data_IF_239981685754
#
_entry.id   IF_239981685754
#
_cell.length_a   1.000
_cell.length_b   1.000
_cell.length_c   1.000
_cell.angle_alpha   90.00
_cell.angle_beta   90.00
_cell.angle_gamma   90.00
#
_symmetry.space_group_name_H-M   'P 1'
#
loop_
_entity.id
_entity.type
_entity.pdbx_description
1 polymer ?
#
# COMPACT_ATOMS: atom_id res chain seq x y z
N UNK A 1 26.73 -22.94 -7.84
CA UNK A 1 25.41 -21.99 -8.25
C UNK A 1 24.82 -22.46 -6.79
N UNK A 2 24.56 -20.98 -6.39
CA UNK A 2 23.36 -21.06 -5.39
C UNK A 2 21.85 -21.40 -6.03
N UNK A 3 21.62 -22.23 -5.65
CA UNK A 3 19.92 -23.01 -5.88
C UNK A 3 20.06 -24.57 -6.10
N UNK A 4 21.42 -25.35 -6.66
CA UNK A 4 21.29 -26.69 -6.71
C UNK A 4 19.82 -27.61 -7.22
N UNK A 5 20.31 -28.05 -6.86
CA UNK A 5 18.97 -29.12 -6.50
C UNK A 5 17.51 -29.09 -5.81
N UNK A 6 17.40 -27.71 -5.55
CA UNK A 6 15.93 -27.14 -4.85
C UNK A 6 15.88 -26.13 -6.21
N UNK A 7 16.18 -25.70 -6.74
CA UNK A 7 15.79 -25.17 -8.14
C UNK A 7 15.25 -26.63 -9.43
N UNK A 8 16.22 -27.27 -9.68
CA UNK A 8 15.51 -28.39 -10.32
C UNK A 8 14.47 -29.04 -10.59
N UNK A 9 13.90 -28.84 -9.14
CA UNK A 9 12.13 -29.18 -9.21
C UNK A 9 11.49 -28.20 -8.80
N UNK A 10 11.66 -27.54 -9.55
CA UNK A 10 10.74 -26.29 -9.71
C UNK A 10 9.55 -26.25 -10.94
N UNK A 11 8.41 -26.61 -11.43
CA UNK A 11 7.32 -26.29 -12.23
C UNK A 11 6.67 -25.84 -12.75
N UNK A 12 7.34 -24.24 -12.29
CA UNK A 12 6.35 -23.18 -12.55
C UNK A 12 7.76 -21.95 -12.58
N UNK A 13 7.77 -20.71 -13.39
CA UNK A 13 8.32 -19.42 -13.51
C UNK A 13 8.58 -19.09 -11.87
N UNK A 14 9.81 -18.13 -11.96
CA UNK A 14 9.41 -17.15 -10.62
C UNK A 14 8.30 -16.39 -10.39
N UNK A 15 7.95 -15.88 -11.47
CA UNK A 15 6.35 -15.03 -11.75
C UNK A 15 6.03 -15.61 -11.31
N UNK A 16 5.52 -17.31 -11.85
CA UNK A 16 4.06 -18.11 -11.36
C UNK A 16 4.23 -18.03 -9.92
N UNK A 17 5.58 -18.44 -9.15
CA UNK A 17 5.10 -18.75 -7.66
C UNK A 17 5.31 -17.49 -7.17
N UNK A 18 5.51 -16.00 -7.78
CA UNK A 18 5.54 -14.94 -6.78
C UNK A 18 3.91 -14.86 -6.95
N UNK A 19 2.92 -14.95 -8.20
CA UNK A 19 1.18 -14.78 -8.16
C UNK A 19 0.90 -15.89 -7.49
N UNK A 20 1.45 -17.00 -7.19
CA UNK A 20 0.62 -18.01 -6.45
C UNK A 20 0.59 -17.55 -5.23
N UNK A 21 1.81 -17.58 -4.68
CA UNK A 21 2.00 -17.36 -3.07
C UNK A 21 2.71 -15.80 -2.31
N UNK A 22 2.88 -15.40 -3.30
CA UNK A 22 3.27 -14.04 -2.52
C UNK A 22 1.82 -12.34 -2.68
N UNK A 23 1.55 -11.75 -1.23
CA UNK A 23 1.20 -10.87 -1.10
C UNK A 23 2.12 -10.17 -0.61
N UNK A 24 2.07 -8.51 -1.80
CA UNK A 24 3.24 -7.30 -1.39
C UNK A 24 2.25 -6.75 -0.29
N UNK A 25 2.99 -5.75 0.76
CA UNK A 25 1.98 -4.20 1.24
C UNK A 25 3.26 -3.40 1.42
N UNK A 26 2.76 -2.56 0.79
CA UNK A 26 3.13 -1.05 1.10
C UNK A 26 2.85 0.44 0.99
N UNK A 27 3.15 1.26 1.29
CA UNK A 27 2.32 2.81 1.65
C UNK A 27 1.79 3.42 -0.02
N UNK A 28 2.11 2.33 -0.99
CA UNK A 28 1.87 2.92 -2.25
C UNK A 28 2.13 4.18 -2.64
N UNK A 29 2.51 4.49 -4.02
CA UNK A 29 2.30 5.54 -4.75
C UNK A 29 2.22 5.43 -5.97
N UNK A 30 1.90 6.67 -6.96
CA UNK A 30 1.61 6.69 -8.37
C UNK A 30 2.41 5.93 -9.57
N UNK A 31 3.98 5.56 -8.80
CA UNK A 31 4.71 4.52 -10.08
C UNK A 31 4.94 3.21 -9.27
N UNK A 32 3.99 2.88 -8.27
CA UNK A 32 3.37 1.33 -8.16
C UNK A 32 2.43 1.17 -9.05
N UNK A 33 1.95 1.60 -9.70
CA UNK A 33 0.59 1.38 -10.78
C UNK A 33 1.01 0.21 -11.80
N UNK A 34 2.36 0.28 -12.22
CA UNK A 34 2.87 -0.90 -13.00
C UNK A 34 3.33 -2.13 -12.36
N UNK A 35 3.47 -1.96 -10.81
CA UNK A 35 3.39 -3.04 -9.76
C UNK A 35 2.03 -3.70 -9.82
N UNK A 36 1.38 -2.74 -9.51
CA UNK A 36 -0.12 -3.53 -9.20
C UNK A 36 -0.71 -4.17 -10.79
N UNK A 37 -0.21 -3.55 -11.97
CA UNK A 37 -0.61 -4.21 -12.90
C UNK A 37 -0.10 -5.44 -13.10
N UNK A 38 1.13 -5.91 -13.03
CA UNK A 38 2.05 -6.72 -13.28
C UNK A 38 1.42 -8.03 -11.89
N UNK A 39 1.77 -7.99 -10.54
CA UNK A 39 0.96 -8.37 -9.56
C UNK A 39 0.00 -8.83 -9.62
N UNK A 40 -1.24 -8.02 -10.17
CA UNK A 40 -2.58 -8.19 -9.94
C UNK A 40 -3.23 -7.79 -8.49
N UNK A 41 -4.21 -6.64 -8.59
CA UNK A 41 -4.69 -5.77 -7.29
C UNK A 41 -4.65 -6.82 -6.24
N UNK A 42 -5.19 -8.08 -6.04
CA UNK A 42 -5.97 -9.21 -5.35
C UNK A 42 -4.22 -9.48 -4.70
N UNK A 43 -3.16 -9.32 -5.00
CA UNK A 43 -1.92 -9.44 -4.50
C UNK A 43 -1.48 -8.33 -3.65
N UNK A 44 -2.15 -7.00 -3.45
CA UNK A 44 -1.67 -6.14 -3.15
C UNK A 44 -2.23 -5.49 -2.03
N UNK A 45 -1.27 -5.19 -0.92
CA UNK A 45 -2.31 -4.38 0.40
C UNK A 45 -1.74 -3.49 0.49
N UNK A 46 -2.74 -2.12 1.34
CA UNK A 46 -1.81 -1.09 1.23
C UNK A 46 -1.25 -0.65 2.94
N UNK A 47 -0.17 -0.36 3.37
CA UNK A 47 -0.16 -0.36 4.93
C UNK A 47 0.37 0.92 5.21
N UNK A 48 0.26 1.23 6.22
CA UNK A 48 1.10 3.08 6.49
C UNK A 48 2.18 3.10 6.66
N UNK A 49 3.20 1.80 7.33
CA UNK A 49 4.33 1.85 7.98
C UNK A 49 4.69 2.58 8.84
N UNK A 50 3.72 2.67 9.82
CA UNK A 50 3.41 3.59 10.87
C UNK A 50 4.36 2.44 12.25
N UNK A 51 5.22 3.71 13.25
CA UNK A 51 5.45 4.82 13.51
C UNK A 51 6.67 5.47 12.38
N UNK A 52 6.85 4.43 11.35
CA UNK A 52 8.24 4.81 10.79
C UNK A 52 8.38 6.30 10.01
N UNK A 53 9.55 7.11 9.76
CA UNK A 53 9.88 8.31 8.64
C UNK A 53 9.28 8.15 7.90
N UNK A 54 9.38 6.47 7.35
CA UNK A 54 8.94 6.34 5.76
C UNK A 54 7.49 6.27 5.21
N UNK A 55 6.78 6.11 6.76
CA UNK A 55 5.57 5.37 6.97
C UNK A 55 4.78 7.11 5.86
N UNK A 56 3.31 6.83 5.87
CA UNK A 56 2.32 7.74 5.59
C UNK A 56 1.96 8.72 6.88
N UNK A 57 1.26 7.87 8.23
CA UNK A 57 0.51 8.32 8.81
C UNK A 57 1.22 9.59 9.50
N UNK A 58 0.36 10.40 9.73
CA UNK A 58 -0.55 10.76 10.15
C UNK A 58 -1.46 10.67 8.80
N UNK A 59 -1.30 11.18 7.79
CA UNK A 59 -1.63 11.63 6.63
C UNK A 59 -2.10 9.87 5.43
N UNK A 60 -2.64 9.47 6.00
CA UNK A 60 -2.50 8.05 5.59
C UNK A 60 -3.76 8.41 4.34
N UNK A 61 -5.08 9.22 4.78
CA UNK A 61 -6.08 8.83 3.57
C UNK A 61 -5.56 10.02 2.37
N UNK A 62 -4.63 11.05 2.62
CA UNK A 62 -4.32 11.53 1.15
C UNK A 62 -3.11 10.70 0.81
N UNK A 63 -2.35 9.78 1.34
CA UNK A 63 -1.65 8.91 0.84
C UNK A 63 -2.34 7.98 -0.33
N UNK A 64 -3.20 7.31 0.25
CA UNK A 64 -4.27 6.83 -0.56
C UNK A 64 -4.67 7.01 -1.83
N UNK A 65 -5.06 8.38 -1.07
CA UNK A 65 -5.74 8.94 -2.75
C UNK A 65 -4.33 9.40 -3.62
N UNK A 66 -3.79 10.08 -3.36
CA UNK A 66 -2.36 9.86 -4.17
C UNK A 66 -1.95 8.82 -4.72
N UNK A 67 -2.19 7.61 -4.24
CA UNK A 67 -1.67 6.41 -5.11
C UNK A 67 -2.70 5.63 -6.01
N UNK A 68 -4.20 5.98 -5.61
CA UNK A 68 -5.15 4.91 -5.52
C UNK A 68 -6.56 5.88 -6.46
N UNK A 69 -6.14 6.68 -6.63
CA UNK A 69 -7.50 8.19 -7.06
C UNK A 69 -7.46 7.61 -8.72
N UNK A 70 -7.35 6.55 -9.03
CA UNK A 70 -7.33 6.32 -10.76
C UNK A 70 -7.72 4.69 -11.02
N UNK A 71 -7.58 4.13 -9.82
CA UNK A 71 -8.13 2.97 -9.77
C UNK A 71 -9.76 2.55 -9.47
N UNK A 72 -10.23 1.33 -10.09
CA UNK A 72 -11.74 0.64 -9.75
C UNK A 72 -11.82 0.70 -8.19
N UNK A 73 -12.74 1.14 -8.34
CA UNK A 73 -13.46 0.72 -6.62
C UNK A 73 -13.42 -0.32 -6.33
N UNK A 74 -13.67 -1.80 -7.05
CA UNK A 74 -13.05 -3.48 -6.92
C UNK A 74 -11.65 -3.72 -6.51
N UNK A 75 -10.65 -2.74 -7.19
CA UNK A 75 -9.00 -2.59 -6.89
C UNK A 75 -9.13 -2.10 -5.79
N UNK A 76 -9.83 -0.92 -5.53
CA UNK A 76 -9.30 -0.16 -3.79
C UNK A 76 -9.60 -0.94 -3.08
N UNK A 77 -11.17 -1.66 -3.11
CA UNK A 77 -11.90 -2.42 -2.09
C UNK A 77 -10.72 -3.72 -1.70
N UNK A 78 -10.18 -4.22 -2.80
CA UNK A 78 -9.24 -5.29 -2.75
C UNK A 78 -7.80 -4.84 -1.66
N UNK A 79 -7.36 -4.12 -2.53
CA UNK A 79 -5.94 -3.07 -2.18
C UNK A 79 -6.18 -2.85 -0.18
N UNK A 80 -7.43 -2.30 0.07
CA UNK A 80 -7.56 -1.49 1.36
C UNK A 80 -7.86 -2.44 1.95
N UNK A 81 -8.78 -3.30 1.81
CA UNK A 81 -9.45 -4.15 3.39
C UNK A 81 -8.82 -5.98 2.33
N UNK A 82 -9.70 -6.34 1.59
CA UNK A 82 -10.44 -7.40 1.29
C UNK A 82 -8.80 -8.20 1.19
N UNK A 83 -7.84 -7.92 0.57
CA UNK A 83 -6.78 -9.10 0.30
C UNK A 83 -5.69 -9.24 1.96
N UNK A 84 -6.03 -8.04 2.65
CA UNK A 84 -5.09 -8.47 4.31
C UNK A 84 -6.49 -8.89 5.08
N UNK A 85 -8.17 -9.03 4.78
CA UNK A 85 -8.89 -9.88 5.39
C UNK A 85 -8.60 -11.28 4.89
N UNK A 86 -8.30 -11.79 4.14
CA UNK A 86 -8.41 -12.81 3.39
C UNK A 86 -6.91 -13.56 3.58
N UNK A 87 -5.60 -13.01 3.96
CA UNK A 87 -4.89 -13.32 3.98
C UNK A 87 -4.50 -13.54 5.92
N UNK A 88 -5.13 -12.96 6.67
CA UNK A 88 -4.86 -12.82 8.10
C UNK A 88 -5.98 -13.11 8.42
N UNK A 89 -7.33 -13.31 7.83
CA UNK A 89 -8.53 -14.33 8.02
C UNK A 89 -9.62 -12.94 9.29
N UNK A 90 -8.96 -11.96 9.04
CA UNK A 90 -10.06 -11.01 9.56
C UNK A 90 -11.44 -11.07 8.96
N UNK A 91 -12.72 -11.01 10.23
CA UNK A 91 -13.91 -10.54 10.07
C UNK A 91 -14.36 -9.16 9.30
N UNK A 92 -14.38 -9.25 8.07
CA UNK A 92 -14.95 -7.94 7.49
C UNK A 92 -16.15 -7.33 8.32
N UNK A 93 -16.97 -7.90 8.38
CA UNK A 93 -18.53 -7.80 8.74
C UNK A 93 -18.16 -7.05 10.17
N UNK A 94 -17.44 -7.67 11.51
CA UNK A 94 -17.17 -7.38 12.71
C UNK A 94 -16.30 -5.64 12.49
N UNK A 95 -15.37 -5.79 11.17
CA UNK A 95 -14.70 -4.53 10.90
C UNK A 95 -15.40 -3.30 10.55
N UNK A 96 -16.44 -3.55 9.48
CA UNK A 96 -17.57 -2.56 8.67
C UNK A 96 -17.85 -1.37 9.52
N UNK A 97 -18.36 -1.69 11.07
CA UNK A 97 -18.32 -0.34 12.02
C UNK A 97 -17.40 0.85 11.94
N UNK A 98 -16.23 0.01 12.25
CA UNK A 98 -15.11 0.78 12.23
C UNK A 98 -14.10 1.37 11.48
N UNK A 99 -14.66 0.77 10.08
CA UNK A 99 -14.06 1.42 9.10
C UNK A 99 -15.20 1.73 8.52
N UNK A 100 -16.10 2.36 8.72
CA UNK A 100 -16.83 3.24 8.71
C UNK A 100 -16.57 4.73 9.09
N UNK A 101 -16.12 4.09 10.43
CA UNK A 101 -16.13 5.54 11.39
C UNK A 101 -14.47 5.99 10.39
N UNK A 102 -13.61 5.48 10.37
CA UNK A 102 -12.17 5.95 10.12
C UNK A 102 -11.40 5.96 8.87
N UNK A 103 -12.04 5.01 7.93
CA UNK A 103 -11.45 4.53 7.01
C UNK A 103 -11.93 5.43 5.44
N UNK A 104 -11.08 5.39 4.57
CA UNK A 104 -11.76 6.56 3.38
C UNK A 104 -13.12 6.23 2.85
N UNK A 105 -14.15 6.92 2.46
CA UNK A 105 -14.68 6.52 1.05
C UNK A 105 -14.48 6.26 -0.32
N UNK A 106 -14.57 5.21 -1.19
CA UNK A 106 -14.45 5.15 -2.22
C UNK A 106 -14.73 6.37 -3.18
N UNK A 107 -15.78 7.44 -2.70
CA UNK A 107 -15.84 8.81 -3.47
C UNK A 107 -14.03 9.92 -2.72
N UNK A 108 -14.13 9.33 -1.68
CA UNK A 108 -12.91 10.37 -1.28
C UNK A 108 -11.75 9.92 -1.98
N UNK A 109 -11.02 8.56 -1.88
CA UNK A 109 -10.29 7.99 -2.60
C UNK A 109 -9.87 8.73 -4.05
N UNK A 110 -11.38 8.64 -4.75
CA UNK A 110 -10.95 9.55 -5.97
C UNK A 110 -10.97 10.70 -6.76
N UNK A 111 -10.69 11.44 -5.31
CA UNK A 111 -10.51 13.08 -5.58
C UNK A 111 -9.13 12.96 -5.27
N UNK A 112 -8.27 13.03 -6.66
CA UNK A 112 -7.05 13.62 -6.94
C UNK A 112 -6.42 14.55 -6.12
N UNK A 113 -5.12 14.34 -5.94
CA UNK A 113 -4.87 15.36 -5.62
C UNK A 113 -4.28 16.41 -6.84
N UNK A 114 -4.06 17.93 -6.25
CA UNK A 114 -3.56 18.53 -6.83
C UNK A 114 -2.18 18.17 -7.20
N UNK A 115 -1.20 19.35 -8.45
CA UNK A 115 0.18 18.46 -8.48
C UNK A 115 1.08 19.11 -7.45
N UNK A 116 1.30 17.93 -7.06
CA UNK A 116 2.32 17.71 -5.34
C UNK A 116 3.32 18.16 -5.45
N UNK A 117 4.11 18.32 -6.61
CA UNK A 117 5.42 18.75 -7.10
C UNK A 117 6.19 17.65 -7.34
N UNK A 118 5.66 16.03 -7.20
CA UNK A 118 6.07 14.77 -7.38
C UNK A 118 6.40 14.70 -8.45
N UNK A 119 8.08 13.85 -8.67
CA UNK A 119 8.67 13.87 -10.04
C UNK A 119 8.88 12.31 -9.55
N UNK A 120 8.60 11.19 -10.63
CA UNK A 120 9.13 9.71 -10.26
C UNK A 120 10.57 9.62 -10.47
N UNK A 121 11.42 8.88 -8.86
CA UNK A 121 13.07 9.52 -9.40
C UNK A 121 13.51 8.32 -9.56
N UNK A 122 14.63 8.81 -10.22
CA UNK A 122 15.34 7.60 -11.01
C UNK A 122 16.08 6.41 -9.67
N UNK A 123 16.02 6.67 -8.46
CA UNK A 123 16.10 5.93 -7.64
C UNK A 123 15.63 6.53 -6.33
N UNK A 124 14.92 5.65 -5.53
CA UNK A 124 14.68 5.81 -4.34
C UNK A 124 14.21 7.29 -3.77
N UNK A 125 13.19 8.48 -4.21
CA UNK A 125 13.40 9.69 -4.48
C UNK A 125 12.16 9.99 -3.78
N UNK A 126 11.88 11.08 -2.80
CA UNK A 126 10.85 12.46 -2.53
C UNK A 126 9.59 11.65 -2.62
N UNK A 127 9.05 11.88 -1.25
CA UNK A 127 7.54 11.88 -0.86
C UNK A 127 6.97 13.69 -1.30
N UNK A 128 5.84 13.70 -1.66
CA UNK A 128 5.95 15.38 -1.75
C UNK A 128 5.13 15.36 -0.18
N UNK A 129 4.77 14.64 0.69
CA UNK A 129 4.37 14.75 1.98
C UNK A 129 5.19 13.96 2.82
N UNK A 130 5.69 14.95 4.43
CA UNK A 130 6.11 13.76 5.53
C UNK A 130 5.74 12.96 5.96
N UNK A 131 5.67 11.56 6.18
CA UNK A 131 5.31 10.81 7.74
C UNK A 131 5.29 11.73 8.48
N UNK A 132 4.97 11.27 9.93
CA UNK A 132 5.24 12.13 11.23
C UNK A 132 5.38 10.33 11.78
N UNK A 133 6.84 10.62 12.42
CA UNK A 133 7.61 9.75 12.95
C UNK A 133 6.39 10.36 14.57
N UNK A 134 6.07 8.85 15.03
CA UNK A 134 5.71 9.26 16.77
C UNK A 134 6.63 9.64 17.74
N UNK A 135 7.94 9.70 17.45
CA UNK A 135 9.07 10.28 18.22
C UNK A 135 8.93 11.96 18.25
N UNK A 136 8.91 12.40 16.75
CA UNK A 136 8.52 13.53 16.79
C UNK A 136 7.34 14.37 17.24
N UNK A 137 6.27 13.44 17.21
CA UNK A 137 4.84 13.90 17.93
C UNK A 137 5.14 14.00 19.50
N UNK A 138 5.99 13.21 20.09
CA UNK A 138 6.19 13.69 21.61
C UNK A 138 7.41 14.60 21.82
N UNK A 139 7.88 15.29 20.76
CA UNK A 139 9.09 15.92 20.86
C UNK A 139 8.78 17.25 21.54
N UNK A 140 8.49 18.46 22.44
CA UNK A 140 8.21 19.47 22.73
C UNK A 140 8.33 20.36 21.82
N UNK A 141 7.56 21.22 21.19
CA UNK A 141 7.45 22.14 20.07
C UNK A 141 8.73 23.20 20.56
N UNK A 142 9.77 22.90 19.73
CA UNK A 142 11.17 23.86 19.86
C UNK A 142 10.55 25.22 19.76
N UNK A 143 10.35 26.01 21.04
CA UNK A 143 10.49 27.70 20.50
C UNK A 143 11.84 28.29 20.65
#
# INVERSE_FOLDING_TARGET
MFGGSSVDALTMTPSEYARRNCCLASELAPFDSAMIDFMGADHIMWGSDYPHEEGFAPRSKLAIRWALHDKSADECRMILAGNAARLYRFDLDALAPVAAKIGPTIAEVHIPLEDTGYRAPTAFGYRPFEGGLALRRRAPERI
#
